data_IF_153643637463
#
_entry.id   IF_153643637463
#
_cell.length_a   1.000
_cell.length_b   1.000
_cell.length_c   1.000
_cell.angle_alpha   90.00
_cell.angle_beta   90.00
_cell.angle_gamma   90.00
#
_symmetry.space_group_name_H-M   'P 1'
#
loop_
_entity.id
_entity.type
_entity.pdbx_description
1 polymer ?
#
# COMPACT_ATOMS: atom_id res chain seq x y z
N UNK A 1 3.57 -17.56 -1.01
CA UNK A 1 4.21 -16.97 -2.36
C UNK A 1 3.41 -15.60 -2.05
N UNK A 2 3.69 -14.69 -1.52
CA UNK A 2 3.08 -12.96 -1.48
C UNK A 2 3.70 -12.04 -2.89
N UNK A 3 3.23 -11.39 -3.13
CA UNK A 3 2.82 -11.30 -4.37
C UNK A 3 3.34 -10.86 -5.28
N UNK A 4 3.10 -11.60 -6.46
CA UNK A 4 3.78 -11.39 -7.99
C UNK A 4 2.62 -9.81 -8.35
N UNK A 5 3.59 -8.28 -8.12
CA UNK A 5 2.57 -7.43 -8.26
C UNK A 5 1.39 -6.75 -8.55
N UNK A 6 0.50 -6.40 -8.13
CA UNK A 6 -0.83 -5.84 -8.76
C UNK A 6 -0.91 -5.68 -10.06
N UNK A 7 -2.05 -5.84 -10.65
CA UNK A 7 -2.39 -5.87 -11.96
C UNK A 7 -2.04 -4.39 -12.44
N UNK A 8 -2.61 -3.39 -11.37
CA UNK A 8 -2.15 -2.08 -11.74
C UNK A 8 -0.60 -1.86 -11.97
N UNK A 9 0.27 -2.75 -11.43
CA UNK A 9 1.55 -2.51 -11.37
C UNK A 9 2.50 -2.91 -12.56
N UNK A 10 1.63 -4.36 -13.08
CA UNK A 10 1.75 -4.85 -13.97
C UNK A 10 1.71 -3.84 -15.23
N UNK A 11 0.68 -3.35 -15.30
CA UNK A 11 0.30 -2.17 -16.34
C UNK A 11 0.95 -1.10 -16.04
N UNK A 12 1.77 -0.66 -15.40
CA UNK A 12 1.99 0.46 -14.78
C UNK A 12 0.71 1.70 -14.92
N UNK A 13 -0.26 1.37 -14.23
CA UNK A 13 -1.72 2.08 -14.34
C UNK A 13 -1.70 2.63 -12.75
N UNK A 14 -2.25 3.88 -12.29
CA UNK A 14 -2.46 4.31 -11.44
C UNK A 14 -3.54 3.59 -10.41
N UNK A 15 -3.35 3.02 -9.58
CA UNK A 15 -4.63 2.48 -8.65
C UNK A 15 -5.35 3.31 -8.08
N UNK A 16 -6.69 3.38 -8.15
CA UNK A 16 -7.38 4.85 -7.26
C UNK A 16 -7.26 4.58 -6.19
N UNK A 17 -6.45 4.42 -5.25
CA UNK A 17 -6.48 4.30 -3.61
C UNK A 17 -5.40 5.66 -3.28
N UNK A 18 -4.68 6.06 -4.67
CA UNK A 18 -4.22 7.01 -4.54
C UNK A 18 -5.46 8.17 -5.40
N UNK A 19 -4.87 9.13 -3.58
CA UNK A 19 -6.20 10.33 -3.62
C UNK A 19 -6.44 11.11 -5.12
N UNK A 20 -6.37 10.74 -6.35
CA UNK A 20 -6.54 11.31 -7.72
C UNK A 20 -7.82 10.32 -8.30
N UNK A 21 -9.32 10.43 -8.09
CA UNK A 21 -9.78 9.88 -8.78
C UNK A 21 -10.29 9.82 -10.44
N UNK A 22 -8.82 9.34 -11.00
CA UNK A 22 -8.79 9.02 -12.26
C UNK A 22 -9.08 7.71 -12.70
N UNK A 23 -10.93 8.06 -13.60
CA UNK A 23 -11.22 7.02 -13.83
C UNK A 23 -10.54 6.59 -15.39
N UNK A 24 -9.95 5.40 -15.00
CA UNK A 24 -9.24 4.69 -16.62
C UNK A 24 -10.13 4.29 -17.13
N UNK A 25 -9.89 5.07 -18.41
CA UNK A 25 -10.77 4.49 -19.69
C UNK A 25 -10.33 3.17 -20.61
N UNK A 26 -11.24 2.27 -21.19
CA UNK A 26 -11.13 1.11 -21.39
C UNK A 26 -9.24 1.57 -22.72
N UNK A 27 -9.70 2.50 -23.24
CA UNK A 27 -8.20 2.88 -24.00
C UNK A 27 -7.11 3.23 -23.57
N UNK A 28 -7.15 3.86 -22.29
CA UNK A 28 -5.60 3.96 -21.39
C UNK A 28 -5.58 2.70 -20.78
N UNK A 29 -6.39 1.49 -20.71
CA UNK A 29 -6.19 -0.05 -19.88
C UNK A 29 -5.40 -0.50 -21.58
N UNK A 30 -5.87 -0.44 -22.84
CA UNK A 30 -5.09 -0.94 -24.03
C UNK A 30 -3.93 -0.16 -24.51
N UNK A 31 -3.89 0.69 -24.30
CA UNK A 31 -2.36 1.39 -24.35
C UNK A 31 -1.42 0.72 -23.64
N UNK A 32 -2.17 0.48 -22.17
CA UNK A 32 -0.68 0.05 -20.80
C UNK A 32 -0.47 -1.23 -21.24
N UNK A 33 -1.38 -2.08 -21.44
CA UNK A 33 -1.28 -3.49 -21.83
C UNK A 33 -0.01 -3.10 -23.58
N UNK A 34 -0.02 -2.87 -24.92
CA UNK A 34 0.62 -2.86 -25.23
C UNK A 34 2.05 -2.15 -25.00
N UNK A 35 2.17 -1.24 -24.47
CA UNK A 35 3.76 -0.79 -24.03
C UNK A 35 4.15 -1.76 -22.67
N UNK A 36 3.24 -2.71 -21.56
CA UNK A 36 3.86 -3.92 -21.09
C UNK A 36 4.44 -4.77 -21.99
N UNK A 37 3.79 -5.06 -22.74
CA UNK A 37 4.26 -6.41 -23.81
C UNK A 37 5.34 -5.63 -25.04
N UNK A 38 5.20 -4.40 -25.08
CA UNK A 38 6.65 -3.96 -25.81
C UNK A 38 7.51 -4.28 -24.41
N UNK A 39 7.64 -3.38 -23.25
CA UNK A 39 8.84 -3.08 -22.44
C UNK A 39 8.95 -4.87 -21.84
N UNK A 40 8.07 -6.04 -21.74
CA UNK A 40 8.58 -7.73 -21.64
C UNK A 40 8.42 -8.59 -22.64
N UNK A 41 8.61 -8.00 -23.75
CA UNK A 41 8.62 -9.19 -24.72
C UNK A 41 10.36 -9.69 -25.33
N UNK A 42 10.04 -10.76 -24.91
CA UNK A 42 11.55 -11.73 -24.94
C UNK A 42 11.99 -11.51 -25.79
N UNK A 43 12.16 -11.20 -27.22
CA UNK A 43 12.80 -10.28 -28.28
C UNK A 43 13.90 -9.51 -27.96
N UNK A 44 13.76 -8.38 -26.59
CA UNK A 44 14.62 -7.82 -26.25
C UNK A 44 15.40 -8.04 -25.16
N UNK A 45 15.42 -9.00 -24.85
CA UNK A 45 16.38 -9.85 -23.83
C UNK A 45 17.26 -10.24 -24.83
N UNK A 46 17.09 -10.91 -26.11
CA UNK A 46 17.91 -11.43 -26.36
C UNK A 46 18.97 -10.80 -27.93
N UNK A 47 18.37 -9.32 -27.69
CA UNK A 47 18.77 -7.97 -28.85
C UNK A 47 20.63 -7.46 -28.48
N UNK A 48 20.88 -8.04 -27.35
CA UNK A 48 22.40 -7.96 -26.80
C UNK A 48 23.64 -9.03 -26.95
N UNK A 49 23.32 -10.50 -27.56
CA UNK A 49 23.56 -11.07 -27.99
C UNK A 49 23.51 -11.76 -29.58
N UNK A 50 23.77 -10.72 -30.42
CA UNK A 50 24.60 -11.19 -32.14
C UNK A 50 24.49 -9.60 -32.61
N UNK A 51 25.20 -8.90 -32.90
CA UNK A 51 25.33 -8.43 -33.73
C UNK A 51 27.08 -8.35 -34.25
N UNK A 52 27.63 -9.20 -34.21
CA UNK A 52 28.92 -9.58 -34.81
C UNK A 52 29.24 -10.36 -36.12
N UNK A 53 28.96 -9.13 -37.26
CA UNK A 53 29.69 -9.72 -38.87
C UNK A 53 29.50 -8.90 -40.02
N UNK A 54 29.96 -7.47 -40.29
CA UNK A 54 30.80 -7.58 -40.85
C UNK A 54 31.71 -6.71 -41.00
N UNK A 55 33.32 -6.23 -41.24
CA UNK A 55 33.72 -5.73 -41.84
C UNK A 55 34.60 -4.62 -41.28
N UNK A 56 35.86 -5.36 -41.25
CA UNK A 56 37.10 -3.78 -41.34
C UNK A 56 37.79 -3.04 -40.13
N UNK A 57 39.44 -3.56 -39.90
CA UNK A 57 40.40 -2.94 -39.27
C UNK A 57 40.72 -2.02 -39.08
N UNK A 58 41.09 -1.64 -37.92
CA UNK A 58 41.93 -1.13 -37.86
C UNK A 58 42.49 -0.82 -36.19
N UNK A 59 43.78 -1.27 -35.32
CA UNK A 59 44.50 -0.98 -34.49
C UNK A 59 43.55 -0.91 -33.21
N UNK A 60 44.24 -1.29 -32.36
CA UNK A 60 44.12 -1.17 -30.43
C UNK A 60 45.50 -0.53 -30.24
N UNK A 61 45.76 0.16 -28.48
CA UNK A 61 45.32 -0.38 -27.58
C UNK A 61 45.23 0.57 -26.23
N UNK A 62 44.46 -0.01 -25.22
CA UNK A 62 44.72 0.49 -23.94
C UNK A 62 44.60 2.28 -23.63
N UNK A 63 43.11 2.15 -22.95
CA UNK A 63 43.06 2.47 -21.17
C UNK A 63 42.42 2.77 -20.36
N UNK A 64 42.03 2.07 -19.32
CA UNK A 64 40.94 1.53 -18.65
C UNK A 64 40.79 2.70 -17.92
N UNK A 65 39.38 2.93 -17.98
CA UNK A 65 39.19 4.34 -17.61
C UNK A 65 37.39 4.03 -17.38
N UNK A 66 36.82 3.39 -15.83
CA UNK A 66 35.97 3.35 -14.87
C UNK A 66 35.32 4.52 -14.93
N UNK A 67 33.76 4.48 -16.06
CA UNK A 67 33.46 6.04 -15.70
C UNK A 67 32.09 5.35 -14.83
N UNK A 68 32.09 5.59 -13.91
CA UNK A 68 30.69 5.27 -13.21
C UNK A 68 29.32 6.39 -13.17
N UNK A 69 29.39 6.51 -14.29
CA UNK A 69 27.90 8.31 -14.56
C UNK A 69 26.99 8.00 -15.50
N UNK A 70 26.14 6.88 -15.97
CA UNK A 70 25.04 6.88 -15.65
C UNK A 70 24.21 5.81 -15.05
N UNK A 71 24.72 5.65 -13.47
CA UNK A 71 23.69 4.34 -13.11
C UNK A 71 21.90 4.71 -13.37
N UNK A 72 21.68 3.66 -14.29
CA UNK A 72 20.08 3.95 -14.33
C UNK A 72 19.10 3.22 -12.80
N UNK A 73 18.49 4.89 -12.15
CA UNK A 73 17.41 4.29 -10.91
C UNK A 73 16.81 3.85 -12.10
N UNK A 74 16.42 2.45 -12.26
CA UNK A 74 15.32 1.38 -12.40
C UNK A 74 15.70 0.10 -11.48
N UNK A 75 14.33 0.12 -10.27
CA UNK A 75 14.41 -0.50 -9.45
C UNK A 75 14.61 -2.20 -9.55
N UNK A 76 14.85 -3.23 -8.78
CA UNK A 76 14.97 -4.71 -9.38
C UNK A 76 13.75 -5.12 -10.14
N UNK A 77 12.55 -4.75 -11.21
CA UNK A 77 11.76 -4.83 -11.69
C UNK A 77 11.70 -6.28 -11.69
N UNK A 78 11.10 -7.32 -11.13
CA UNK A 78 10.60 -8.74 -11.77
C UNK A 78 9.85 -8.88 -13.08
N UNK A 79 10.43 -9.28 -14.05
CA UNK A 79 10.27 -9.46 -15.46
C UNK A 79 8.64 -9.79 -15.51
N UNK A 80 7.69 -9.16 -15.76
CA UNK A 80 6.76 -10.09 -15.55
C UNK A 80 6.05 -10.81 -17.12
N UNK A 81 5.55 -11.57 -17.01
CA UNK A 81 5.28 -12.68 -17.64
C UNK A 81 4.19 -12.39 -18.90
N UNK A 82 4.32 -12.67 -20.40
CA UNK A 82 2.89 -12.49 -21.11
C UNK A 82 1.83 -12.73 -20.51
N UNK A 83 2.03 -13.68 -20.11
CA UNK A 83 0.29 -14.02 -18.72
C UNK A 83 -0.08 -13.63 -18.41
N UNK A 84 0.68 -13.16 -17.21
CA UNK A 84 0.60 -11.87 -16.25
C UNK A 84 -0.36 -10.42 -16.54
N UNK A 85 0.64 -10.22 -17.81
CA UNK A 85 0.21 -9.05 -18.42
C UNK A 85 -0.95 -8.88 -19.64
N UNK A 86 -1.56 -10.01 -19.92
CA UNK A 86 -2.85 -10.50 -20.47
C UNK A 86 -4.10 -10.69 -19.36
N UNK A 87 -3.33 -11.27 -18.37
CA UNK A 87 -4.70 -11.38 -17.15
C UNK A 87 -4.87 -10.52 -16.66
N UNK A 88 -4.25 -9.56 -16.55
CA UNK A 88 -4.20 -8.13 -16.03
C UNK A 88 -4.97 -7.40 -16.76
N UNK A 89 -4.81 -6.87 -18.26
CA UNK A 89 -5.51 -6.83 -18.97
C UNK A 89 -6.90 -7.33 -19.32
N UNK A 90 -6.96 -8.09 -19.32
CA UNK A 90 -8.78 -8.99 -19.18
C UNK A 90 -9.32 -8.45 -18.43
N UNK A 91 -9.02 -8.88 -17.18
CA UNK A 91 -9.29 -8.36 -15.65
C UNK A 91 -10.02 -6.44 -15.43
N UNK A 92 -8.46 -5.62 -16.17
CA UNK A 92 -8.88 -4.60 -15.44
C UNK A 92 -9.69 -3.65 -16.85
N UNK A 93 -9.91 -4.33 -18.11
CA UNK A 93 -10.86 -3.83 -18.97
C UNK A 93 -12.50 -4.37 -19.10
N UNK A 94 -12.47 -5.28 -18.01
CA UNK A 94 -14.11 -5.32 -17.96
C UNK A 94 -14.19 -4.70 -16.69
N UNK A 95 -15.48 -3.20 -17.00
CA UNK A 95 -15.89 -2.99 -15.68
C UNK A 95 -16.54 -4.13 -14.55
N UNK A 96 -16.72 -4.68 -14.79
CA UNK A 96 -17.37 -5.74 -13.18
C UNK A 96 -16.29 -6.63 -13.17
N UNK A 97 -15.54 -7.09 -13.92
CA UNK A 97 -14.11 -7.97 -13.51
C UNK A 97 -13.33 -7.40 -12.54
N UNK A 98 -12.98 -5.95 -12.74
CA UNK A 98 -12.53 -4.14 -12.33
C UNK A 98 -12.97 -4.35 -11.01
N UNK A 99 -14.46 -4.40 -11.10
CA UNK A 99 -14.87 -3.66 -9.35
C UNK A 99 -14.86 -4.99 -8.57
N UNK A 100 -14.89 -6.08 -9.14
CA UNK A 100 -13.96 -7.38 -8.09
C UNK A 100 -12.97 -7.16 -7.81
N UNK A 101 -12.06 -7.07 -8.33
CA UNK A 101 -10.65 -7.31 -8.63
C UNK A 101 -10.23 -5.72 -7.11
N UNK A 102 -10.98 -4.72 -7.80
CA UNK A 102 -10.83 -3.52 -6.94
C UNK A 102 -11.13 -3.73 -5.43
N UNK A 103 -12.09 -3.93 -4.90
CA UNK A 103 -12.76 -5.30 -4.21
C UNK A 103 -12.35 -5.92 -3.05
N UNK A 104 -11.91 -6.49 -3.66
CA UNK A 104 -10.42 -7.98 -3.36
C UNK A 104 -9.46 -7.02 -2.96
N UNK A 105 -8.37 -6.23 -3.70
CA UNK A 105 -7.76 -5.71 -3.29
C UNK A 105 -7.79 -4.59 -1.67
N UNK A 106 -8.84 -3.85 -1.62
CA UNK A 106 -9.26 -3.03 -0.12
C UNK A 106 -9.42 -3.95 0.39
N UNK A 107 -9.88 -4.97 0.70
CA UNK A 107 -10.42 -6.40 1.63
C UNK A 107 -8.82 -7.12 1.75
N UNK A 108 -8.05 -6.82 0.81
CA UNK A 108 -5.96 -8.14 1.54
C UNK A 108 -5.67 -6.43 1.82
N UNK A 109 -5.54 -5.14 1.57
CA UNK A 109 -5.18 -3.93 1.90
C UNK A 109 -5.62 -3.67 3.24
N UNK A 110 -6.82 -4.23 3.83
CA UNK A 110 -7.31 -3.95 5.04
C UNK A 110 -6.78 -5.16 6.29
N UNK A 111 -6.22 -6.28 5.14
CA UNK A 111 -6.44 -7.57 6.05
C UNK A 111 -4.26 -7.33 6.53
N UNK A 112 -3.78 -6.81 5.21
CA UNK A 112 -2.23 -5.86 5.54
C UNK A 112 -2.71 -5.12 6.57
N UNK A 113 -3.23 -4.29 6.80
CA UNK A 113 -3.47 -3.32 7.77
C UNK A 113 -3.72 -3.74 8.99
N UNK A 114 -4.44 -4.57 9.11
CA UNK A 114 -4.50 -5.28 10.83
C UNK A 114 -3.05 -6.29 11.30
N UNK A 115 -2.41 -6.63 9.82
CA UNK A 115 -1.54 -7.01 10.23
C UNK A 115 0.50 -6.13 10.54
N UNK A 116 -0.22 -4.83 10.12
CA UNK A 116 0.92 -3.81 10.08
C UNK A 116 0.73 -2.59 11.01
N UNK A 117 -0.36 -2.32 11.65
CA UNK A 117 -1.17 -1.51 11.98
C UNK A 117 -1.64 -0.62 11.89
N UNK A 118 -0.54 -0.69 10.54
CA UNK A 118 -1.41 0.60 9.52
C UNK A 118 -2.98 0.95 8.80
N UNK A 119 -4.23 0.82 10.04
CA UNK A 119 -5.05 1.04 9.54
C UNK A 119 -5.63 2.38 8.69
N UNK A 120 -6.45 2.04 7.69
CA UNK A 120 -7.50 2.78 6.68
C UNK A 120 -8.26 3.94 7.80
N UNK A 121 -7.94 4.92 8.41
CA UNK A 121 -8.76 5.44 9.39
C UNK A 121 -10.13 6.12 8.83
N UNK A 122 -11.18 5.25 8.83
CA UNK A 122 -12.71 5.88 8.39
C UNK A 122 -13.09 6.15 9.80
N UNK A 123 -12.93 7.24 10.28
CA UNK A 123 -13.46 8.42 11.41
C UNK A 123 -13.85 7.55 12.59
N UNK A 124 -13.31 6.20 12.69
CA UNK A 124 -13.57 5.16 14.18
C UNK A 124 -12.51 4.79 13.92
N UNK A 125 -11.60 4.75 14.91
CA UNK A 125 -10.45 3.91 15.06
C UNK A 125 -11.38 2.55 16.23
N UNK A 126 -10.00 1.56 16.14
CA UNK A 126 -10.49 0.72 17.55
C UNK A 126 -8.77 0.47 17.55
N UNK A 127 -9.13 0.18 19.44
CA UNK A 127 -7.67 -0.01 19.81
C UNK A 127 -7.77 -1.04 21.18
N UNK A 128 -7.28 -1.76 21.38
CA UNK A 128 -6.94 -1.90 22.87
C UNK A 128 -6.62 -1.22 24.13
N UNK A 129 -7.13 -1.40 25.07
CA UNK A 129 -6.86 -0.54 26.19
C UNK A 129 -5.11 -0.64 26.54
N UNK A 130 -4.67 -1.67 26.33
CA UNK A 130 -2.86 -1.73 26.35
C UNK A 130 -2.07 -0.60 25.49
N UNK A 131 -3.59 -0.58 24.39
CA UNK A 131 -2.08 0.30 23.35
C UNK A 131 -2.63 2.02 24.34
N UNK A 132 -3.25 1.99 25.15
CA UNK A 132 -3.07 3.37 25.52
C UNK A 132 -2.20 4.08 26.37
N UNK A 133 -1.67 5.59 26.47
CA UNK A 133 -0.77 5.70 27.57
C UNK A 133 -1.60 5.53 28.89
N UNK A 134 -1.57 5.32 29.92
CA UNK A 134 -1.83 5.21 31.06
C UNK A 134 -0.80 6.22 32.02
N UNK A 135 -1.87 7.20 32.64
CA UNK A 135 -1.60 8.11 33.82
C UNK A 135 -1.90 7.93 35.05
N UNK A 136 -1.31 7.49 36.20
CA UNK A 136 -1.66 6.60 37.34
C UNK A 136 -1.83 8.00 37.97
N UNK A 137 -2.66 8.85 38.09
CA UNK A 137 -2.42 10.05 39.24
C UNK A 137 -3.40 9.48 40.75
N UNK A 138 -3.12 10.76 41.76
CA UNK A 138 -3.68 10.41 43.15
C UNK A 138 -4.94 10.79 43.26
N UNK A 139 -5.58 11.15 41.99
CA UNK A 139 -7.28 11.61 41.58
C UNK A 139 -8.04 10.36 40.60
N UNK A 140 -7.28 9.30 40.42
CA UNK A 140 -7.97 7.73 39.88
C UNK A 140 -6.47 7.66 38.68
N UNK A 141 -6.89 6.44 37.79
CA UNK A 141 -6.35 6.40 36.51
C UNK A 141 -6.70 6.79 35.41
N UNK A 142 -5.94 6.65 34.28
CA UNK A 142 -6.64 7.23 33.15
C UNK A 142 -5.97 7.54 31.89
N UNK A 143 -6.53 6.80 31.11
CA UNK A 143 -5.78 6.68 29.74
C UNK A 143 -6.14 7.83 28.47
N UNK A 144 -4.82 7.73 27.99
CA UNK A 144 -5.18 9.04 26.99
C UNK A 144 -4.30 8.29 25.85
N UNK A 145 -4.60 9.14 24.08
CA UNK A 145 -3.92 8.92 22.89
C UNK A 145 -4.05 10.21 22.06
N UNK A 146 -2.96 10.29 21.56
CA UNK A 146 -2.86 11.81 20.93
C UNK A 146 -3.87 11.58 19.33
N UNK A 147 -4.51 12.29 19.30
CA UNK A 147 -5.27 12.86 18.19
C UNK A 147 -4.20 13.00 16.66
N UNK A 148 -5.25 12.73 15.49
CA UNK A 148 -4.17 13.08 14.51
C UNK A 148 -4.74 14.98 14.05
N UNK A 149 -5.50 15.63 15.03
CA UNK A 149 -5.46 16.80 14.89
C UNK A 149 -4.56 17.43 15.49
N UNK A 150 -3.59 16.78 16.41
CA UNK A 150 -2.52 17.80 16.79
C UNK A 150 -2.41 17.75 18.15
N UNK A 151 -3.53 17.32 18.64
CA UNK A 151 -3.91 17.17 20.27
C UNK A 151 -3.54 15.84 20.93
N UNK A 152 -2.03 16.05 21.69
CA UNK A 152 -1.65 14.92 22.53
C UNK A 152 -2.15 13.82 23.40
N UNK A 153 -3.59 14.29 23.92
CA UNK A 153 -4.66 13.70 24.81
C UNK A 153 -6.13 13.99 23.97
N UNK A 154 -6.18 14.11 22.74
CA UNK A 154 -7.17 14.16 21.79
C UNK A 154 -8.39 13.43 22.50
N UNK A 155 -7.92 12.34 22.79
CA UNK A 155 -8.85 10.81 23.51
C UNK A 155 -8.34 10.48 24.32
N UNK A 156 -8.93 11.06 25.61
CA UNK A 156 -9.13 10.52 27.38
C UNK A 156 -9.95 9.86 28.02
N UNK A 157 -9.80 8.80 28.39
CA UNK A 157 -10.64 8.02 29.29
C UNK A 157 -10.28 7.27 30.36
N UNK A 158 -11.03 8.22 31.85
CA UNK A 158 -11.25 7.35 32.71
C UNK A 158 -11.42 6.34 33.07
N UNK A 159 -10.64 5.83 34.87
CA UNK A 159 -11.26 4.50 35.15
C UNK A 159 -12.75 4.40 35.70
N UNK A 160 -13.22 5.48 35.88
CA UNK A 160 -14.81 5.74 35.79
C UNK A 160 -15.84 5.42 34.81
N UNK A 161 -15.48 5.73 33.61
CA UNK A 161 -15.77 5.94 32.67
C UNK A 161 -16.15 4.54 32.31
N UNK A 162 -14.57 3.88 32.46
CA UNK A 162 -14.49 1.95 32.38
C UNK A 162 -15.69 1.66 33.08
N UNK A 163 -15.38 1.66 34.14
CA UNK A 163 -16.05 0.81 35.16
C UNK A 163 -17.99 1.06 34.66
N UNK A 164 -18.24 1.91 33.98
CA UNK A 164 -19.69 2.33 33.60
C UNK A 164 -20.17 1.55 32.65
N UNK A 165 -18.94 1.64 31.95
CA UNK A 165 -19.04 0.91 30.28
C UNK A 165 -18.75 -0.99 30.57
N UNK A 166 -18.15 -1.43 31.88
CA UNK A 166 -17.93 -2.30 32.17
C UNK A 166 -18.47 -4.00 32.01
N UNK A 167 -19.87 -4.13 31.85
CA UNK A 167 -20.60 -5.14 31.02
C UNK A 167 -20.35 -4.82 29.46
N UNK A 168 -20.03 -3.92 28.49
CA UNK A 168 -19.64 -3.80 27.17
C UNK A 168 -18.39 -4.54 27.14
N UNK A 169 -17.21 -4.06 27.99
CA UNK A 169 -16.08 -4.89 27.50
C UNK A 169 -15.47 -3.59 26.29
N UNK A 170 -16.14 -2.64 25.77
CA UNK A 170 -15.47 -1.17 24.81
C UNK A 170 -16.59 -0.36 25.13
N UNK A 171 -15.74 0.83 24.96
CA UNK A 171 -16.36 2.50 25.18
C UNK A 171 -15.95 3.49 23.57
N UNK A 172 -16.77 3.60 23.59
CA UNK A 172 -16.33 4.94 22.15
C UNK A 172 -16.32 6.41 22.61
N UNK A 173 -14.95 6.84 22.36
CA UNK A 173 -14.65 8.09 22.67
C UNK A 173 -14.44 9.38 21.59
N UNK A 174 -15.29 10.37 21.75
CA UNK A 174 -14.58 11.54 21.15
C UNK A 174 -13.33 12.35 20.91
N UNK A 175 -12.54 12.47 20.37
CA UNK A 175 -11.46 13.63 20.06
C UNK A 175 -12.20 15.05 20.79
N UNK A 176 -11.41 15.66 21.57
CA UNK A 176 -11.71 17.09 22.18
C UNK A 176 -11.42 18.41 21.36
N UNK A 177 -11.10 17.74 20.03
CA UNK A 177 -10.34 18.94 19.56
C UNK A 177 -11.09 18.79 17.43
N UNK A 178 -11.33 17.36 17.45
CA UNK A 178 -11.83 17.30 16.10
C UNK A 178 -13.43 16.22 16.49
N UNK A 179 -13.70 15.89 14.98
CA UNK A 179 -15.12 14.86 15.13
C UNK A 179 -14.13 13.35 14.72
N UNK A 180 -13.24 13.11 14.95
CA UNK A 180 -12.71 11.40 14.87
C UNK A 180 -13.50 11.18 16.42
N UNK A 181 -13.48 9.54 15.91
CA UNK A 181 -14.16 8.75 17.06
C UNK A 181 -12.98 7.75 17.81
N UNK A 182 -12.91 6.96 18.49
CA UNK A 182 -11.82 5.61 19.28
C UNK A 182 -12.75 5.33 20.27
N UNK A 183 -12.63 3.55 19.53
CA UNK A 183 -13.34 2.92 20.08
C UNK A 183 -12.19 1.96 20.92
N UNK A 184 -12.36 1.78 22.54
CA UNK A 184 -11.38 1.17 23.02
C UNK A 184 -12.13 0.17 23.56
N UNK A 185 -11.81 -1.34 23.37
CA UNK A 185 -11.78 -2.67 23.61
C UNK A 185 -11.04 -2.83 25.74
N UNK A 186 -11.74 -3.57 26.28
CA UNK A 186 -11.25 -3.51 27.64
C UNK A 186 -11.96 -5.19 28.03
N UNK A 187 -10.89 -6.05 28.78
CA UNK A 187 -11.10 -6.43 29.56
C UNK A 187 -11.67 -6.16 30.86
N UNK A 188 -12.68 -6.99 31.85
CA UNK A 188 -12.95 -6.49 33.18
C UNK A 188 -11.95 -7.76 33.88
N UNK A 189 -11.19 -7.61 34.41
CA UNK A 189 -11.04 -9.15 35.52
C UNK A 189 -12.10 -8.84 36.76
N UNK A 190 -12.83 -10.23 36.70
CA UNK A 190 -14.00 -10.67 37.93
C UNK A 190 -13.40 -10.88 39.21
#
# INVERSE_FOLDING_TARGET
>A
MAPLGDFYEILSLPFMASSTGTVLSKQQIKLAYHKALLKHHPDKAGAVAKDAGLSGSTTSPSTSTSNPLFRSTDSPRQPYTIDQITTAYKTLSDPLLRAEYDRSLRLDRVKVAEKSGDVFHTGLEVVDLEDLACDEGEDGDCWYRGCRCGDERGFLVSEEDLERESEHGEIVIGCRGCSLWLKILFAVEE
#
